data_IF_705448658322
#
_entry.id   IF_705448658322
#
_cell.length_a   1.000
_cell.length_b   1.000
_cell.length_c   1.000
_cell.angle_alpha   90.00
_cell.angle_beta   90.00
_cell.angle_gamma   90.00
#
_symmetry.space_group_name_H-M   'P 1'
#
loop_
_entity.id
_entity.type
_entity.pdbx_description
1 polymer ?
#
# COMPACT_ATOMS: atom_id res chain seq x y z
N UNK A 1 20.27 -6.88 14.56
CA UNK A 1 18.66 -7.71 14.17
C UNK A 1 18.75 -9.19 15.08
N UNK A 2 17.71 -9.25 16.15
CA UNK A 2 17.08 -10.72 16.28
C UNK A 2 16.94 -11.74 15.60
N UNK A 3 17.85 -12.56 15.96
CA UNK A 3 17.95 -14.04 15.16
C UNK A 3 16.37 -14.61 15.07
N UNK A 4 16.06 -14.06 13.59
CA UNK A 4 14.44 -14.65 13.49
C UNK A 4 14.23 -16.26 13.14
N UNK A 5 15.69 -16.66 12.79
CA UNK A 5 15.39 -18.10 12.51
C UNK A 5 15.28 -19.16 13.67
N UNK A 6 16.05 -18.70 14.63
CA UNK A 6 16.40 -19.02 15.95
C UNK A 6 14.72 -18.85 16.75
N UNK A 7 14.05 -17.42 16.57
CA UNK A 7 12.36 -17.32 17.33
C UNK A 7 11.91 -17.97 16.64
N UNK A 8 11.62 -18.65 15.68
CA UNK A 8 10.63 -19.40 14.56
C UNK A 8 11.12 -20.57 15.58
N UNK A 9 11.87 -21.10 15.42
CA UNK A 9 12.35 -22.94 15.84
C UNK A 9 12.05 -22.74 17.55
N UNK A 10 12.17 -21.37 18.09
CA UNK A 10 11.80 -21.26 19.46
C UNK A 10 10.13 -21.28 19.43
N UNK A 11 9.66 -20.99 18.47
CA UNK A 11 8.19 -20.86 19.01
C UNK A 11 7.32 -22.27 18.13
N UNK A 12 7.87 -22.84 17.32
CA UNK A 12 8.01 -24.40 16.54
C UNK A 12 8.06 -25.04 17.74
N UNK A 13 8.90 -25.41 18.30
CA UNK A 13 9.03 -25.78 19.93
C UNK A 13 8.45 -25.57 20.84
N UNK A 14 7.19 -25.05 20.72
CA UNK A 14 6.34 -24.75 22.32
C UNK A 14 6.12 -23.31 22.59
N UNK A 15 7.53 -23.02 22.45
CA UNK A 15 7.65 -20.95 23.29
C UNK A 15 6.70 -19.94 22.48
N UNK A 16 5.61 -20.08 22.97
CA UNK A 16 4.56 -18.93 22.79
C UNK A 16 4.73 -17.56 23.03
N UNK A 17 5.55 -17.08 23.39
CA UNK A 17 6.48 -15.59 23.86
C UNK A 17 7.63 -15.35 22.58
N UNK A 18 7.80 -16.54 22.19
CA UNK A 18 8.64 -16.07 20.66
C UNK A 18 7.73 -15.96 19.86
N UNK A 19 6.49 -16.43 19.67
CA UNK A 19 5.69 -15.91 18.62
C UNK A 19 5.39 -13.77 18.69
N UNK A 20 4.93 -13.55 20.13
CA UNK A 20 5.26 -12.17 20.81
C UNK A 20 6.06 -11.71 20.05
N UNK A 21 7.41 -11.99 19.76
CA UNK A 21 8.75 -11.37 19.72
C UNK A 21 8.17 -11.18 17.93
N UNK A 22 8.12 -12.16 17.34
CA UNK A 22 7.95 -12.23 15.80
C UNK A 22 6.92 -11.21 15.79
N UNK A 23 5.63 -11.08 16.36
CA UNK A 23 4.56 -9.93 16.11
C UNK A 23 5.37 -8.59 16.35
N UNK A 24 5.89 -8.37 17.58
CA UNK A 24 6.36 -6.90 17.70
C UNK A 24 7.38 -6.39 16.68
N UNK A 25 8.39 -7.32 15.87
CA UNK A 25 9.24 -7.18 14.65
C UNK A 25 8.26 -6.82 13.68
N UNK A 26 7.66 -7.47 12.93
CA UNK A 26 6.83 -7.35 12.36
C UNK A 26 5.55 -6.34 11.43
N UNK A 27 4.61 -6.68 12.68
CA UNK A 27 3.58 -5.49 13.18
C UNK A 27 2.99 -4.31 12.20
N UNK A 28 4.32 -3.38 12.34
CA UNK A 28 4.23 -1.83 11.75
C UNK A 28 4.59 -2.41 10.67
N UNK A 29 5.70 -2.86 9.91
CA UNK A 29 5.55 -3.74 8.91
C UNK A 29 4.41 -4.04 7.65
N UNK A 30 3.51 -4.78 8.19
CA UNK A 30 2.50 -5.87 8.18
C UNK A 30 1.16 -4.24 7.87
N UNK A 31 1.06 -3.37 9.07
CA UNK A 31 0.29 -2.61 9.25
C UNK A 31 0.93 -1.57 8.27
N UNK A 32 2.01 -0.95 8.05
CA UNK A 32 2.34 0.22 6.50
C UNK A 32 2.15 -0.14 5.04
N UNK A 33 2.03 -1.58 5.13
CA UNK A 33 1.84 -2.24 3.84
C UNK A 33 -0.02 -2.35 3.38
N UNK A 34 -0.57 -2.65 4.96
CA UNK A 34 -1.96 -2.86 4.52
C UNK A 34 -2.43 -1.00 4.46
N UNK A 35 -1.89 -0.50 5.11
CA UNK A 35 -2.56 0.84 4.99
C UNK A 35 -2.09 1.59 3.98
N UNK A 36 -1.15 1.56 3.31
CA UNK A 36 -0.31 1.95 1.98
C UNK A 36 -1.52 1.31 0.68
N UNK A 37 -1.95 0.18 0.78
CA UNK A 37 -2.67 -0.65 0.29
C UNK A 37 -4.44 -0.32 0.17
N UNK A 38 -4.86 -0.40 1.36
CA UNK A 38 -6.13 0.40 1.62
C UNK A 38 -6.80 1.60 1.75
N UNK A 39 -5.46 2.78 2.42
CA UNK A 39 -5.91 3.83 2.52
C UNK A 39 -7.08 4.13 4.05
N UNK A 40 -6.85 3.19 4.51
CA UNK A 40 -7.92 3.17 5.88
C UNK A 40 -6.85 2.46 7.07
N UNK A 41 -7.35 3.40 7.81
CA UNK A 41 -6.38 3.08 9.05
C UNK A 41 -7.16 1.74 10.57
N UNK A 42 -8.40 1.38 10.03
CA UNK A 42 -9.02 0.93 11.17
C UNK A 42 -8.84 -0.50 9.82
N UNK A 43 -9.50 -0.87 8.88
CA UNK A 43 -8.80 -1.74 8.14
C UNK A 43 -7.52 -2.39 8.29
N UNK A 44 -6.30 -1.40 7.65
CA UNK A 44 -4.83 -1.95 8.48
C UNK A 44 -4.58 -2.20 9.57
N UNK A 45 -5.57 -2.00 10.56
CA UNK A 45 -5.74 -2.75 11.82
C UNK A 45 -6.05 -4.12 12.07
N UNK A 46 -7.16 -4.65 11.57
CA UNK A 46 -8.00 -5.48 10.63
C UNK A 46 -6.91 -6.50 10.21
N UNK A 47 -6.40 -6.53 9.20
CA UNK A 47 -5.42 -7.17 8.39
C UNK A 47 -4.09 -7.15 9.19
N UNK A 48 -3.67 -6.65 10.23
CA UNK A 48 -2.25 -7.02 10.75
C UNK A 48 -3.02 -7.69 12.05
N UNK A 49 -4.15 -7.79 12.41
CA UNK A 49 -5.23 -9.18 13.15
C UNK A 49 -4.90 -10.61 12.61
N UNK A 50 -5.32 -10.07 11.24
CA UNK A 50 -6.22 -11.16 10.71
C UNK A 50 -4.89 -12.16 10.22
N UNK A 51 -3.68 -11.13 9.85
CA UNK A 51 -2.43 -11.82 9.39
C UNK A 51 -1.75 -12.53 9.85
N UNK A 52 -1.45 -12.16 11.79
CA UNK A 52 -0.81 -12.58 12.33
C UNK A 52 -1.55 -13.54 13.21
N UNK A 53 -3.02 -13.87 13.21
CA UNK A 53 -3.65 -15.14 12.92
C UNK A 53 -3.50 -16.35 12.00
N UNK A 54 -3.35 -15.57 10.68
CA UNK A 54 -3.15 -16.68 9.72
C UNK A 54 -1.75 -17.38 10.15
N UNK A 55 -0.40 -16.79 10.30
CA UNK A 55 0.77 -16.80 10.67
C UNK A 55 0.67 -18.08 11.51
N UNK A 56 0.02 -17.60 12.84
CA UNK A 56 0.22 -18.93 14.36
C UNK A 56 -0.51 -19.63 13.47
N UNK A 57 -1.64 -20.01 12.84
CA UNK A 57 -2.11 -20.97 12.63
C UNK A 57 -1.27 -21.85 11.41
N UNK A 58 -0.43 -21.26 10.37
CA UNK A 58 0.32 -21.95 9.48
C UNK A 58 1.98 -21.82 9.35
N UNK A 59 2.57 -21.30 10.57
CA UNK A 59 4.27 -21.08 10.55
C UNK A 59 4.28 -22.23 10.78
N UNK A 60 4.04 -23.03 11.05
CA UNK A 60 4.53 -24.95 11.00
C UNK A 60 4.46 -25.10 9.64
N UNK A 61 4.04 -25.03 8.75
CA UNK A 61 3.97 -24.84 7.41
C UNK A 61 5.68 -24.71 6.64
N UNK A 62 5.70 -23.91 7.49
CA UNK A 62 7.00 -22.78 6.74
C UNK A 62 8.01 -23.61 6.66
N UNK A 63 8.33 -24.06 5.34
CA UNK A 63 9.63 -25.13 5.25
C UNK A 63 11.37 -24.72 5.33
N UNK A 64 11.30 -23.17 4.97
CA UNK A 64 12.41 -22.49 5.40
C UNK A 64 12.02 -21.05 5.98
N UNK A 65 12.50 -21.20 7.01
CA UNK A 65 12.74 -19.72 7.95
C UNK A 65 13.26 -18.52 7.45
N UNK A 66 14.32 -19.00 6.37
CA UNK A 66 14.31 -17.30 5.27
C UNK A 66 13.66 -16.91 4.62
N UNK A 67 12.83 -17.61 3.68
CA UNK A 67 11.55 -17.38 3.38
C UNK A 67 10.39 -16.63 4.26
N UNK A 68 10.30 -16.22 5.06
CA UNK A 68 9.61 -15.74 6.27
C UNK A 68 9.10 -14.22 5.71
N UNK A 69 9.59 -13.31 5.38
CA UNK A 69 9.64 -11.90 5.24
C UNK A 69 8.52 -12.03 3.76
N UNK A 70 9.05 -12.79 2.86
CA UNK A 70 8.44 -12.94 1.98
C UNK A 70 6.99 -13.70 2.15
N UNK A 71 7.14 -14.66 2.28
CA UNK A 71 5.63 -15.31 2.94
C UNK A 71 4.25 -14.74 3.78
N UNK A 72 5.12 -13.94 4.80
CA UNK A 72 3.95 -13.09 5.54
C UNK A 72 3.59 -12.03 4.71
N UNK A 73 4.61 -10.97 3.77
CA UNK A 73 3.85 -9.88 2.93
C UNK A 73 2.93 -10.97 2.49
N UNK A 74 2.89 -12.15 1.42
CA UNK A 74 1.97 -12.56 0.71
C UNK A 74 0.64 -12.74 1.74
N UNK A 75 0.94 -13.36 2.69
CA UNK A 75 -0.60 -13.55 3.34
C UNK A 75 -1.06 -12.35 3.35
N UNK A 76 -0.05 -11.25 4.10
CA UNK A 76 -0.86 -10.06 4.06
C UNK A 76 -1.56 -9.03 3.04
N UNK A 77 -0.93 -9.52 1.57
CA UNK A 77 -1.17 -9.28 0.59
C UNK A 77 -2.73 -10.25 0.27
N UNK A 78 -2.80 -11.00 0.39
CA UNK A 78 -4.18 -12.13 0.15
C UNK A 78 -5.32 -10.86 1.18
N UNK A 79 -4.69 -10.98 2.21
CA UNK A 79 -6.09 -10.01 3.11
C UNK A 79 -6.26 -8.89 2.58
N UNK A 80 -5.44 -7.93 2.23
CA UNK A 80 -5.52 -6.99 1.62
C UNK A 80 -6.00 -6.95 0.33
N UNK A 81 -6.13 -7.68 -0.37
CA UNK A 81 -6.97 -7.96 -1.86
C UNK A 81 -8.55 -8.28 -1.77
N UNK A 82 -8.41 -9.03 -0.46
CA UNK A 82 -10.10 -9.88 -0.50
C UNK A 82 -10.96 -8.73 0.03
N UNK A 83 -9.63 -7.73 1.19
CA UNK A 83 -10.84 -6.45 2.08
C UNK A 83 -11.04 -5.46 0.74
N UNK A 84 -10.46 -5.41 -0.09
CA UNK A 84 -10.32 -4.27 -1.30
C UNK A 84 -11.34 -4.96 -2.08
N UNK A 85 -11.55 -5.96 -2.51
CA UNK A 85 -12.16 -6.52 -3.68
C UNK A 85 -13.95 -6.51 -2.71
N UNK A 86 -14.13 -6.37 -1.83
CA UNK A 86 -15.42 -6.41 -0.90
C UNK A 86 -15.94 -5.15 -0.14
N UNK A 87 -15.15 -4.23 -0.87
CA UNK A 87 -15.38 -2.79 -0.84
C UNK A 87 -16.22 -2.63 -1.74
N UNK A 88 -17.65 -1.66 -1.43
CA UNK A 88 -18.98 -1.21 -2.73
C UNK A 88 -18.86 0.12 -3.06
N UNK A 89 -17.87 -0.15 -4.53
CA UNK A 89 -18.19 1.27 -5.70
C UNK A 89 -16.86 1.22 -5.92
N UNK A 90 -15.41 0.28 -5.36
CA UNK A 90 -14.41 1.02 -5.77
C UNK A 90 -14.28 -0.48 -7.43
N UNK A 91 -15.03 -0.54 -7.88
CA UNK A 91 -14.74 -1.22 -8.95
C UNK A 91 -14.49 -0.74 -10.35
N UNK A 92 -14.83 0.69 -10.47
CA UNK A 92 -14.82 1.04 -11.71
C UNK A 92 -13.60 1.75 -12.17
N UNK A 93 -12.49 1.50 -11.60
CA UNK A 93 -11.33 2.20 -12.21
C UNK A 93 -10.06 1.06 -13.25
N UNK A 94 -11.15 -0.07 -13.77
CA UNK A 94 -10.14 -1.23 -14.29
C UNK A 94 -10.20 -0.77 -16.18
N UNK A 95 -9.71 0.79 -15.98
CA UNK A 95 -9.34 0.88 -17.27
C UNK A 95 -8.25 -0.14 -17.99
N UNK A 96 -8.46 -1.04 -18.62
CA UNK A 96 -7.77 -1.62 -19.32
C UNK A 96 -6.08 -0.89 -19.78
N UNK A 97 -5.33 -0.90 -18.78
CA UNK A 97 -4.07 -0.44 -19.57
C UNK A 97 -3.67 -0.88 -21.22
N UNK A 98 -3.85 -0.13 -21.89
CA UNK A 98 -3.78 -0.57 -23.36
C UNK A 98 -2.76 -1.04 -23.45
N UNK A 99 -2.40 -1.81 -24.00
CA UNK A 99 -0.92 -2.94 -24.14
C UNK A 99 0.29 -1.73 -25.12
N UNK A 100 -0.42 -0.82 -25.91
CA UNK A 100 0.19 0.27 -26.50
C UNK A 100 0.74 1.75 -26.03
N UNK A 101 2.08 1.39 -25.47
CA UNK A 101 3.29 1.96 -25.59
C UNK A 101 4.32 1.40 -25.02
N UNK A 102 5.64 0.54 -25.87
CA UNK A 102 6.62 -0.11 -25.90
C UNK A 102 7.22 1.16 -26.62
N UNK A 103 8.07 2.35 -25.62
CA UNK A 103 8.80 3.26 -26.11
C UNK A 103 9.48 4.24 -24.87
N UNK A 104 10.55 4.07 -24.46
CA UNK A 104 11.77 4.49 -23.75
C UNK A 104 12.09 3.63 -22.06
N UNK A 105 13.36 2.70 -22.38
CA UNK A 105 13.86 2.47 -21.41
C UNK A 105 14.91 3.47 -20.76
N UNK A 106 14.40 4.76 -20.34
CA UNK A 106 14.53 5.72 -19.45
C UNK A 106 14.18 5.41 -17.92
N UNK A 107 15.26 5.31 -16.64
CA UNK A 107 15.25 5.84 -16.13
C UNK A 107 14.31 6.61 -15.26
N UNK A 108 13.12 6.02 -15.29
CA UNK A 108 12.59 7.19 -14.40
C UNK A 108 12.30 6.81 -13.22
N UNK A 109 13.32 8.28 -12.33
CA UNK A 109 12.86 8.47 -11.27
C UNK A 109 11.99 9.02 -10.79
N UNK A 110 10.58 8.77 -9.94
CA UNK A 110 9.62 9.38 -9.40
C UNK A 110 10.26 10.76 -8.83
N UNK A 111 10.29 11.75 -9.31
CA UNK A 111 10.21 13.01 -8.83
C UNK A 111 9.38 13.38 -8.18
N UNK A 112 9.10 13.15 -6.77
CA UNK A 112 8.34 13.34 -5.95
C UNK A 112 8.54 14.90 -5.80
N UNK A 113 7.09 15.69 -5.73
CA UNK A 113 6.96 17.11 -6.27
C UNK A 113 7.50 17.45 -5.14
N UNK A 114 8.48 18.68 -6.03
CA UNK A 114 9.75 19.30 -5.20
C UNK A 114 8.70 19.94 -3.81
N UNK A 115 9.92 19.82 -2.78
CA UNK A 115 9.23 20.06 -1.49
C UNK A 115 8.63 22.07 -1.17
N UNK A 116 8.49 22.15 -2.05
CA UNK A 116 7.99 24.03 -2.23
C UNK A 116 6.14 23.65 -1.88
N UNK A 117 5.94 23.76 -0.54
CA UNK A 117 4.84 24.23 0.27
C UNK A 117 3.18 23.50 0.30
N UNK A 118 3.40 21.87 0.32
CA UNK A 118 2.17 21.40 0.52
C UNK A 118 2.44 20.73 1.79
N UNK A 119 1.08 21.19 2.63
CA UNK A 119 0.52 20.65 3.62
C UNK A 119 1.39 18.69 3.32
N UNK A 120 1.91 18.21 3.87
CA UNK A 120 2.66 16.83 4.48
C UNK A 120 0.97 15.79 4.32
N UNK A 121 -0.06 16.15 4.99
CA UNK A 121 -1.37 15.49 4.77
C UNK A 121 -2.15 15.44 3.08
N UNK A 122 -1.78 16.80 2.97
CA UNK A 122 -2.00 16.84 1.20
C UNK A 122 -1.25 16.42 0.82
N UNK A 123 0.19 15.89 0.48
CA UNK A 123 0.76 14.86 -0.18
C UNK A 123 0.45 13.76 0.12
N UNK A 124 0.41 13.50 1.67
CA UNK A 124 -0.19 11.60 1.49
C UNK A 124 -1.51 11.66 1.19
N UNK A 125 -2.18 12.50 0.53
CA UNK A 125 -3.92 11.97 0.01
C UNK A 125 -3.81 11.88 -1.09
N UNK A 126 -2.61 12.92 -1.88
CA UNK A 126 -2.77 12.85 -3.51
C UNK A 126 -1.94 11.73 -3.67
N UNK A 127 -0.93 11.05 -3.01
CA UNK A 127 0.18 9.53 -3.12
C UNK A 127 -1.41 8.50 -2.99
N UNK A 128 -2.00 8.75 -2.07
CA UNK A 128 -3.04 7.40 -1.72
C UNK A 128 -3.83 7.47 -2.65
N UNK A 129 -4.49 8.56 -3.49
CA UNK A 129 -4.87 8.95 -4.28
C UNK A 129 -5.17 8.32 -5.47
N UNK A 130 -3.51 8.55 -5.69
CA UNK A 130 -2.51 8.17 -7.29
C UNK A 130 -2.33 6.49 -7.28
N UNK A 131 -2.14 5.96 -5.95
CA UNK A 131 -2.16 4.36 -5.93
C UNK A 131 -3.63 3.77 -6.14
N UNK A 132 -4.77 4.72 -5.24
CA UNK A 132 -5.84 3.64 -5.84
C UNK A 132 -6.12 3.88 -7.15
N UNK A 133 -6.02 4.52 -7.98
CA UNK A 133 -6.00 4.51 -9.40
C UNK A 133 -5.16 3.58 -10.24
N UNK A 134 -4.52 2.50 -9.60
CA UNK A 134 -3.54 1.49 -10.32
C UNK A 134 -4.53 0.38 -9.49
N UNK A 135 -4.00 -0.90 -11.08
CA UNK A 135 -4.30 -2.00 -11.06
C UNK A 135 -3.84 -2.49 -9.54
N UNK A 136 -4.42 -3.41 -9.00
CA UNK A 136 -3.85 -4.40 -7.89
C UNK A 136 -2.18 -4.94 -8.24
N UNK A 137 -2.39 -5.61 -9.44
CA UNK A 137 -0.87 -5.55 -9.28
C UNK A 137 -0.16 -4.76 -9.38
N UNK A 138 0.04 -3.64 -10.49
CA UNK A 138 0.75 -2.35 -10.14
C UNK A 138 0.46 -1.82 -8.71
N UNK A 139 -0.23 -1.64 -8.46
CA UNK A 139 -0.38 -0.98 -7.04
C UNK A 139 0.58 -1.71 -6.09
N UNK A 140 0.00 -2.80 -6.09
CA UNK A 140 0.93 -3.86 -4.98
C UNK A 140 2.69 -3.84 -5.28
N UNK A 141 3.45 -3.85 -6.73
CA UNK A 141 4.60 -4.36 -7.29
C UNK A 141 5.15 -2.60 -6.63
N UNK A 142 4.64 -1.89 -6.66
CA UNK A 142 5.05 -0.39 -5.95
C UNK A 142 5.05 -0.13 -4.42
N UNK A 143 3.85 -0.77 -3.87
CA UNK A 143 3.90 -0.86 -2.32
C UNK A 143 5.15 -1.69 -1.91
N UNK A 144 5.45 -2.83 -2.26
CA UNK A 144 6.50 -3.48 -2.10
C UNK A 144 8.34 -3.10 -2.67
N UNK A 145 8.42 -2.25 -3.40
CA UNK A 145 9.37 -1.92 -4.21
C UNK A 145 9.51 -0.31 -3.54
N UNK A 146 8.98 0.32 -3.45
CA UNK A 146 9.42 2.22 -3.22
C UNK A 146 8.88 2.13 -1.76
N UNK A 147 7.71 0.90 -1.01
CA UNK A 147 7.85 1.82 0.43
C UNK A 147 8.30 0.83 1.48
N UNK A 148 7.96 -0.59 1.11
CA UNK A 148 8.54 -1.65 2.05
C UNK A 148 10.38 -1.72 1.39
N UNK A 149 11.00 -1.10 0.64
CA UNK A 149 12.32 -1.39 0.19
C UNK A 149 12.79 -2.30 -0.35
N UNK A 150 12.08 -3.43 -0.81
CA UNK A 150 12.32 -4.57 -1.50
C UNK A 150 13.14 -4.29 -2.43
N UNK A 151 14.17 -5.58 -3.00
CA UNK A 151 14.66 -5.71 -4.28
C UNK A 151 13.99 -6.42 -5.09
N UNK A 152 13.69 -6.35 -6.36
CA UNK A 152 12.52 -6.67 -7.21
C UNK A 152 12.92 -8.38 -7.06
N UNK A 153 13.94 -8.65 -7.10
CA UNK A 153 14.06 -10.60 -6.82
C UNK A 153 12.93 -10.76 -5.68
N UNK A 154 13.33 -9.95 -4.38
CA UNK A 154 12.04 -10.52 -3.56
C UNK A 154 10.53 -9.45 -3.53
N UNK A 155 10.29 -8.68 -4.18
CA UNK A 155 8.96 -8.13 -5.04
C UNK A 155 8.31 -9.74 -6.10
N UNK A 156 9.17 -10.39 -6.81
CA UNK A 156 8.91 -10.88 -8.01
C UNK A 156 8.32 -12.71 -6.97
N UNK A 157 9.43 -12.94 -5.56
CA UNK A 157 8.90 -13.74 -4.99
C UNK A 157 7.56 -13.69 -4.30
N UNK A 158 7.93 -12.44 -3.18
CA UNK A 158 5.99 -11.91 -2.86
C UNK A 158 5.12 -12.37 -3.41
N UNK A 159 5.14 -11.84 -5.07
CA UNK A 159 3.76 -11.55 -5.61
C UNK A 159 3.82 -13.13 -6.47
N UNK A 160 4.88 -13.95 -6.22
CA UNK A 160 4.63 -15.38 -6.84
C UNK A 160 4.47 -15.60 -8.70
N UNK A 161 5.60 -14.30 -9.04
CA UNK A 161 5.67 -13.75 -10.72
C UNK A 161 7.13 -14.40 -10.93
N UNK A 162 7.43 -14.03 -12.45
CA UNK A 162 8.76 -14.00 -12.81
C UNK A 162 9.28 -12.78 -12.70
N UNK A 163 11.15 -12.71 -12.73
CA UNK A 163 11.41 -11.24 -12.12
C UNK A 163 11.39 -10.26 -13.67
N UNK A 164 11.09 -10.69 -14.35
CA UNK A 164 11.02 -9.84 -16.15
C UNK A 164 9.18 -9.29 -15.50
N UNK A 165 8.73 -10.10 -14.95
CA UNK A 165 7.05 -9.45 -15.01
C UNK A 165 6.96 -8.46 -13.73
N UNK A 166 7.68 -8.46 -12.54
CA UNK A 166 7.75 -7.90 -11.46
C UNK A 166 8.68 -6.41 -11.61
N UNK A 167 9.68 -6.21 -12.92
CA UNK A 167 9.89 -5.43 -13.28
C UNK A 167 9.06 -4.58 -14.36
N UNK A 168 8.49 -5.32 -14.88
CA UNK A 168 7.33 -4.99 -15.52
C UNK A 168 6.36 -4.01 -14.94
N UNK A 169 5.78 -4.49 -13.91
CA UNK A 169 4.70 -4.21 -12.92
C UNK A 169 5.51 -3.03 -12.45
N UNK A 170 6.49 -3.02 -12.03
CA UNK A 170 7.12 -1.75 -11.31
C UNK A 170 6.90 -0.66 -12.56
N UNK A 171 7.43 -1.21 -13.30
CA UNK A 171 7.95 0.13 -14.06
C UNK A 171 6.26 0.79 -14.83
N UNK A 172 5.55 -0.26 -14.99
CA UNK A 172 3.80 0.21 -15.25
C UNK A 172 3.52 1.01 -14.12
N UNK A 173 3.43 0.33 -12.78
CA UNK A 173 3.01 1.27 -11.65
C UNK A 173 3.72 2.39 -11.96
N UNK A 174 4.58 2.87 -11.66
CA UNK A 174 5.43 4.15 -11.85
C UNK A 174 5.07 5.24 -12.61
N UNK A 175 4.44 4.85 -13.47
CA UNK A 175 4.57 5.44 -14.92
C UNK A 175 2.97 5.76 -14.71
N UNK A 176 1.73 4.89 -14.14
CA UNK A 176 0.81 4.88 -13.43
C UNK A 176 0.41 6.01 -12.64
N UNK A 177 1.36 6.07 -11.51
CA UNK A 177 1.21 6.82 -10.00
C UNK A 177 1.87 8.53 -10.88
N UNK A 178 2.88 8.66 -11.86
CA UNK A 178 3.03 9.70 -12.54
C UNK A 178 1.66 10.42 -13.13
N UNK A 179 1.01 9.45 -13.89
CA UNK A 179 0.02 10.15 -14.37
C UNK A 179 -1.14 10.64 -13.60
N UNK A 180 -1.54 9.46 -12.94
CA UNK A 180 -2.42 9.51 -12.01
C UNK A 180 -2.05 11.24 -10.81
N UNK A 181 -1.13 11.48 -10.57
CA UNK A 181 -0.64 12.48 -9.79
C UNK A 181 -0.37 13.86 -10.55
N UNK A 182 -0.21 13.97 -12.11
CA UNK A 182 -0.74 15.39 -13.00
C UNK A 182 -2.16 15.21 -12.88
N UNK A 183 -2.98 14.29 -13.40
CA UNK A 183 -4.72 14.62 -13.56
C UNK A 183 -5.22 14.84 -12.00
N UNK A 184 -4.65 14.64 -10.62
CA UNK A 184 -4.76 14.91 -9.39
C UNK A 184 -4.46 16.40 -9.23
N UNK A 185 -3.56 16.75 -9.54
CA UNK A 185 -2.51 18.06 -9.61
C UNK A 185 -3.45 19.29 -10.78
N UNK A 186 -4.06 18.61 -12.41
CA UNK A 186 -4.51 19.37 -12.88
C UNK A 186 -6.35 19.79 -12.77
N UNK A 187 -6.79 19.46 -11.59
CA UNK A 187 -8.00 19.89 -11.32
C UNK A 187 -8.04 21.01 -10.79
N UNK A 188 -8.91 21.89 -11.13
CA UNK A 188 -8.84 23.30 -10.30
C UNK A 188 -9.43 23.13 -9.06
N UNK A 189 -8.75 23.50 -7.95
CA UNK A 189 -9.37 23.47 -6.92
C UNK A 189 -10.95 24.33 -6.92
N UNK A 190 -11.88 22.96 -6.77
CA UNK A 190 -13.35 23.56 -6.81
C UNK A 190 -13.24 24.17 -5.04
N UNK A 191 -13.29 25.51 -5.15
CA UNK A 191 -13.74 26.57 -4.61
C UNK A 191 -14.37 26.33 -2.85
N UNK A 192 -13.89 26.29 -1.98
CA UNK A 192 -14.16 26.78 -0.81
C UNK A 192 -15.37 27.75 -0.80
N UNK A 193 -16.56 27.22 -0.94
CA UNK A 193 -17.80 28.92 -1.00
C UNK A 193 -17.58 29.51 0.00
N UNK A 194 -17.75 30.36 -0.05
CA UNK A 194 -17.61 31.55 1.59
C UNK A 194 -18.90 31.02 1.93
N UNK A 195 -18.94 31.21 3.30
CA UNK A 195 -20.28 31.21 3.63
C UNK A 195 -20.75 32.32 3.70
N UNK A 196 -22.03 32.06 3.42
CA UNK A 196 -22.66 33.67 2.92
C UNK A 196 -23.06 34.31 4.60
N UNK A 197 -22.49 35.29 4.83
CA UNK A 197 -22.57 35.75 5.93
C UNK A 197 -24.10 36.41 6.02
N UNK A 198 -25.42 35.96 6.30
CA UNK A 198 -26.43 36.48 6.93
C UNK A 198 -26.62 37.72 7.92
N UNK A 199 -25.94 38.94 6.97
CA UNK A 199 -26.47 40.16 7.70
C UNK A 199 -27.55 40.12 8.23
N UNK A 200 -28.74 39.82 9.20
CA UNK A 200 -29.53 40.14 9.72
C UNK A 200 -29.37 41.79 10.10
N UNK A 201 -30.20 42.69 9.09
CA UNK A 201 -30.36 43.69 9.60
C UNK A 201 -31.52 44.14 10.55
N UNK A 202 -31.42 44.29 11.87
CA UNK A 202 -32.42 44.84 12.80
C UNK A 202 -33.15 46.35 12.12
N UNK A 203 -34.29 46.18 11.66
CA UNK A 203 -35.09 47.53 11.63
C UNK A 203 -36.01 47.74 12.75
N UNK A 204 -35.88 48.95 13.81
CA UNK A 204 -35.93 49.16 14.83
C UNK A 204 -37.33 50.37 13.79
N UNK A 205 -38.45 49.51 13.41
CA UNK A 205 -39.52 51.25 14.00
C UNK A 205 -40.49 50.57 14.17
N UNK A 206 -41.06 51.40 15.60
CA UNK A 206 -42.75 51.94 16.18
C UNK A 206 -43.85 51.00 16.77
#
# INVERSE_FOLDING_TARGET
MADLEGTIRRFLGGDGEAFNQIVRQWETKVYNLAWRFLGNREDAQDIVQETFLSVFQSLRNLRDPKSFPAWLYRIALNHCRARWRSRPGDLSLNDPVSPEEEGDEGESRVLLPSQQTRDPLEAMDLIRKSLAGLSEDHRTAIILKEYLGLNLEEVAEVMGCPLSTAKSRVYHGLRGVQRNLKRLLSRPRQGLRPSKSTNETTDEHR
#
